data_IF_996615003255
#
_entry.id   IF_996615003255
#
_cell.length_a   1.000
_cell.length_b   1.000
_cell.length_c   1.000
_cell.angle_alpha   90.00
_cell.angle_beta   90.00
_cell.angle_gamma   90.00
#
_symmetry.space_group_name_H-M   'P 1'
#
loop_
_entity.id
_entity.type
_entity.pdbx_description
1 polymer ?
#
# COMPACT_ATOMS: atom_id res chain seq x y z
N UNK A 1 -4.71 2.84 66.83
CA UNK A 1 -4.78 0.74 66.65
C UNK A 1 -3.76 0.83 65.62
N UNK A 2 -3.11 0.48 65.65
CA UNK A 2 -2.34 -0.80 65.79
C UNK A 2 -2.82 -2.12 64.91
N UNK A 3 -2.61 -2.80 64.12
CA UNK A 3 -1.06 -2.99 63.24
C UNK A 3 -1.64 -3.38 62.09
N UNK A 4 -0.60 -4.21 61.27
CA UNK A 4 -0.79 -4.76 59.50
C UNK A 4 0.02 -5.70 59.35
N UNK A 5 -0.74 -6.58 58.33
CA UNK A 5 0.38 -7.25 56.88
C UNK A 5 0.43 -8.46 57.44
N UNK A 6 1.04 -9.53 56.56
CA UNK A 6 1.81 -9.96 55.52
C UNK A 6 1.64 -9.96 54.23
N UNK A 7 2.18 -9.96 53.22
CA UNK A 7 3.54 -10.09 52.13
C UNK A 7 4.25 -11.41 52.56
N UNK A 8 4.05 -12.19 51.77
CA UNK A 8 5.05 -13.66 51.44
C UNK A 8 5.47 -12.69 49.95
N UNK A 9 7.12 -12.65 50.85
CA UNK A 9 8.19 -12.99 49.92
C UNK A 9 8.80 -14.40 50.16
N UNK A 10 9.07 -15.00 49.16
CA UNK A 10 9.92 -16.12 49.23
C UNK A 10 11.25 -16.61 48.06
N UNK A 11 12.41 -15.95 48.29
CA UNK A 11 13.29 -16.16 47.31
C UNK A 11 13.75 -17.82 47.23
N UNK A 12 14.05 -18.18 46.46
CA UNK A 12 15.00 -19.24 46.46
C UNK A 12 16.02 -18.81 45.12
N UNK A 13 17.07 -18.64 44.98
CA UNK A 13 18.61 -18.79 44.76
C UNK A 13 18.65 -20.86 44.61
N UNK A 14 19.00 -21.04 43.17
CA UNK A 14 19.95 -22.27 42.98
C UNK A 14 19.83 -22.09 41.35
N UNK A 15 21.18 -22.18 40.80
CA UNK A 15 22.44 -22.19 41.21
C UNK A 15 23.17 -22.32 40.00
N UNK A 16 24.80 -22.03 39.80
CA UNK A 16 24.52 -22.10 38.17
C UNK A 16 25.53 -23.17 38.07
N UNK A 17 25.59 -23.11 36.58
CA UNK A 17 26.29 -24.48 35.55
C UNK A 17 26.78 -24.22 34.50
N UNK A 18 27.58 -23.53 33.87
CA UNK A 18 28.42 -24.00 32.90
C UNK A 18 29.71 -23.76 33.82
N UNK A 19 30.86 -24.87 32.87
CA UNK A 19 31.41 -24.61 31.15
C UNK A 19 31.77 -26.16 31.06
N UNK A 20 31.81 -26.61 29.78
CA UNK A 20 32.68 -27.73 29.29
C UNK A 20 32.52 -27.19 27.51
N UNK A 21 32.63 -27.08 26.92
CA UNK A 21 33.77 -26.99 26.21
C UNK A 21 34.62 -28.88 24.93
N UNK A 22 34.99 -28.03 24.06
CA UNK A 22 35.50 -28.95 23.20
C UNK A 22 34.56 -29.24 21.84
N UNK A 23 33.93 -28.86 21.26
CA UNK A 23 35.16 -29.91 19.52
C UNK A 23 34.57 -28.64 18.20
N UNK A 24 35.88 -27.89 18.18
CA UNK A 24 35.93 -27.15 16.76
C UNK A 24 36.08 -28.61 15.24
N UNK A 25 35.17 -28.28 14.48
CA UNK A 25 35.99 -29.24 13.21
C UNK A 25 35.30 -28.68 12.01
N UNK A 26 36.00 -27.37 11.62
CA UNK A 26 36.69 -26.93 9.88
C UNK A 26 36.90 -28.07 9.45
N UNK A 27 36.47 -28.27 8.25
CA UNK A 27 36.71 -28.86 6.85
C UNK A 27 35.45 -27.91 5.75
N UNK A 28 36.69 -27.43 5.26
CA UNK A 28 36.24 -26.99 3.44
C UNK A 28 38.01 -27.03 3.22
N UNK A 29 38.02 -27.37 1.57
CA UNK A 29 37.00 -27.64 0.60
C UNK A 29 38.07 -28.79 -0.32
N UNK A 30 36.93 -29.45 -1.09
CA UNK A 30 37.66 -29.84 -2.17
C UNK A 30 37.05 -29.67 -3.63
N UNK A 31 37.74 -29.23 -4.22
CA UNK A 31 37.92 -28.28 -6.05
C UNK A 31 37.84 -29.74 -6.72
N UNK A 32 36.71 -29.77 -7.88
CA UNK A 32 37.05 -30.23 -8.72
C UNK A 32 36.79 -29.75 -10.24
N UNK A 33 37.63 -29.94 -11.43
CA UNK A 33 37.63 -28.73 -12.40
C UNK A 33 36.66 -28.72 -13.56
N UNK A 34 36.47 -27.56 -14.20
CA UNK A 34 36.01 -27.40 -15.24
C UNK A 34 36.54 -27.86 -16.82
N UNK A 35 35.23 -28.32 -17.29
CA UNK A 35 35.54 -28.13 -18.96
C UNK A 35 34.31 -28.22 -19.85
N UNK A 36 34.69 -26.57 -20.51
CA UNK A 36 33.62 -26.08 -21.35
C UNK A 36 33.87 -27.08 -23.01
N UNK A 37 32.83 -27.48 -23.66
CA UNK A 37 32.78 -27.82 -24.82
C UNK A 37 31.94 -26.93 -26.20
N UNK A 38 32.74 -26.52 -26.47
CA UNK A 38 32.03 -25.55 -27.73
C UNK A 38 31.20 -26.67 -29.11
N UNK A 39 29.84 -25.98 -29.59
CA UNK A 39 29.28 -26.82 -30.62
C UNK A 39 29.98 -26.46 -31.88
N UNK A 40 29.78 -28.03 -32.45
CA UNK A 40 30.66 -28.39 -34.04
C UNK A 40 29.61 -27.62 -35.19
N UNK A 41 30.11 -26.53 -36.29
CA UNK A 41 29.10 -26.21 -37.41
C UNK A 41 30.01 -27.62 -38.18
N UNK A 42 28.77 -27.74 -38.94
CA UNK A 42 29.02 -27.84 -40.21
C UNK A 42 27.71 -28.53 -41.34
N UNK A 43 27.76 -27.79 -42.29
CA UNK A 43 26.51 -27.98 -43.51
C UNK A 43 26.13 -29.25 -44.09
N UNK A 44 24.62 -28.88 -44.72
CA UNK A 44 24.39 -29.30 -45.91
C UNK A 44 24.51 -30.41 -46.69
N UNK A 45 23.54 -31.11 -47.01
CA UNK A 45 23.16 -31.68 -48.22
C UNK A 45 21.76 -32.48 -47.98
N UNK A 46 20.91 -31.60 -48.69
CA UNK A 46 20.07 -32.11 -50.42
C UNK A 46 19.75 -33.26 -50.10
N UNK A 47 18.09 -33.71 -50.08
CA UNK A 47 17.18 -34.25 -50.56
C UNK A 47 15.82 -34.06 -51.15
N UNK A 48 16.65 -34.21 -52.76
CA UNK A 48 15.95 -34.05 -53.99
C UNK A 48 14.00 -34.42 -53.74
N UNK A 49 13.14 -33.47 -54.37
CA UNK A 49 11.63 -33.56 -55.00
C UNK A 49 10.81 -34.84 -54.32
N UNK A 50 9.60 -34.44 -54.15
CA UNK A 50 8.55 -34.67 -54.22
C UNK A 50 7.40 -34.28 -54.44
N UNK A 51 6.61 -33.33 -55.38
CA UNK A 51 5.49 -31.96 -55.19
C UNK A 51 4.42 -33.22 -55.68
N UNK A 52 3.07 -32.83 -54.70
CA UNK A 52 1.88 -32.63 -55.27
C UNK A 52 1.43 -31.66 -55.89
N UNK A 53 0.63 -31.40 -56.75
CA UNK A 53 -0.16 -30.06 -57.36
C UNK A 53 -0.91 -29.06 -56.92
N UNK A 54 -0.98 -27.56 -57.31
CA UNK A 54 -1.36 -27.03 -56.51
C UNK A 54 -2.44 -26.41 -55.99
N UNK A 55 -2.75 -26.38 -54.23
CA UNK A 55 -3.78 -25.43 -53.31
C UNK A 55 -3.81 -24.08 -53.67
N UNK A 56 -4.89 -22.93 -54.52
CA UNK A 56 -4.87 -21.88 -54.39
C UNK A 56 -5.51 -21.56 -52.88
N UNK A 57 -4.23 -21.08 -52.55
CA UNK A 57 -3.91 -20.19 -51.11
C UNK A 57 -3.34 -18.78 -51.41
N UNK A 58 -4.34 -17.61 -51.13
CA UNK A 58 -4.48 -16.48 -51.41
C UNK A 58 -2.89 -16.34 -50.43
N UNK A 59 -2.02 -15.33 -50.64
CA UNK A 59 -0.79 -14.96 -49.57
C UNK A 59 -1.50 -14.27 -48.62
N UNK A 60 -1.33 -15.44 -47.32
CA UNK A 60 -1.36 -14.82 -45.94
C UNK A 60 -0.57 -13.25 -45.62
N UNK A 61 -1.09 -12.14 -45.61
CA UNK A 61 -0.18 -11.53 -45.17
C UNK A 61 0.40 -11.97 -43.62
N UNK A 62 1.46 -12.31 -43.54
CA UNK A 62 2.21 -12.05 -42.76
C UNK A 62 2.06 -10.31 -41.99
N UNK A 63 1.66 -10.17 -41.23
CA UNK A 63 1.47 -8.89 -40.08
C UNK A 63 2.54 -9.76 -39.31
N UNK A 64 3.89 -8.81 -39.35
CA UNK A 64 4.93 -8.62 -38.28
C UNK A 64 4.44 -7.90 -37.64
N UNK A 65 3.86 -8.53 -36.45
CA UNK A 65 3.70 -7.10 -34.97
C UNK A 65 4.66 -7.23 -35.01
N UNK A 66 5.36 -5.84 -34.70
CA UNK A 66 5.86 -5.08 -34.44
C UNK A 66 6.62 -4.99 -33.27
N UNK A 67 7.35 -5.42 -32.52
CA UNK A 67 7.37 -5.58 -30.94
C UNK A 67 6.50 -4.02 -30.22
N UNK A 68 5.35 -4.28 -29.69
CA UNK A 68 5.41 -3.24 -29.05
C UNK A 68 6.29 -2.74 -28.07
N UNK A 69 7.23 -1.48 -28.12
CA UNK A 69 8.01 -0.85 -27.33
C UNK A 69 7.71 -0.90 -26.08
N UNK A 70 7.64 -1.66 -25.15
CA UNK A 70 7.08 -1.74 -23.56
C UNK A 70 7.96 -0.10 -23.07
N UNK A 71 7.15 0.99 -23.68
CA UNK A 71 7.42 2.47 -23.02
C UNK A 71 8.01 2.52 -21.04
N UNK A 72 9.06 2.34 -20.29
CA UNK A 72 9.46 1.93 -19.17
C UNK A 72 8.07 3.10 -18.73
N UNK A 73 6.83 2.84 -17.32
CA UNK A 73 6.05 3.04 -16.49
C UNK A 73 6.47 4.17 -16.31
N UNK A 74 5.76 5.48 -16.30
CA UNK A 74 6.39 6.77 -15.52
C UNK A 74 4.73 7.21 -14.73
N UNK A 75 5.11 7.51 -13.21
CA UNK A 75 3.91 8.19 -12.81
C UNK A 75 3.62 9.72 -13.41
N UNK A 76 2.50 10.09 -13.26
CA UNK A 76 2.16 11.36 -13.71
C UNK A 76 2.01 12.19 -12.92
N UNK A 77 2.06 13.42 -12.89
CA UNK A 77 1.88 14.70 -11.42
C UNK A 77 1.37 15.53 -12.32
N UNK A 78 0.06 15.67 -11.70
CA UNK A 78 -1.16 16.84 -11.68
C UNK A 78 -1.14 18.06 -11.30
N UNK A 79 -1.00 19.12 -11.20
CA UNK A 79 -1.48 20.30 -10.53
C UNK A 79 -2.98 20.16 -10.28
N UNK A 80 -3.39 19.92 -8.54
CA UNK A 80 -4.92 20.05 -8.50
C UNK A 80 -5.24 21.08 -7.98
N UNK A 81 -4.39 21.93 -7.01
CA UNK A 81 -4.93 23.46 -6.39
C UNK A 81 -3.97 23.77 -6.23
N UNK A 82 -3.83 25.53 -6.16
CA UNK A 82 -2.70 26.62 -5.81
C UNK A 82 -2.33 26.17 -7.26
N UNK A 83 -1.16 27.50 -7.36
CA UNK A 83 -0.09 28.20 -7.85
C UNK A 83 0.81 27.75 -7.26
N UNK A 84 1.96 27.04 -7.93
CA UNK A 84 3.65 26.66 -7.81
C UNK A 84 4.45 27.85 -7.25
N UNK A 85 5.05 27.91 -5.87
CA UNK A 85 6.24 28.90 -5.64
C UNK A 85 7.15 28.20 -5.02
N UNK A 86 8.67 28.55 -5.31
CA UNK A 86 9.58 27.85 -5.15
C UNK A 86 9.76 27.87 -3.35
N UNK A 87 9.46 28.34 -2.48
CA UNK A 87 9.38 29.08 -1.35
C UNK A 87 8.14 28.03 -0.69
N UNK A 88 7.47 27.26 -1.59
CA UNK A 88 5.94 26.46 -0.68
C UNK A 88 6.74 25.38 -0.47
N UNK A 89 6.04 24.86 0.45
CA UNK A 89 6.19 23.10 0.48
C UNK A 89 5.20 22.58 -0.34
N UNK A 90 4.82 21.93 -1.10
CA UNK A 90 3.48 21.35 -2.00
C UNK A 90 3.40 20.10 -1.24
N UNK A 91 2.18 19.87 -1.48
CA UNK A 91 1.79 18.73 -1.10
C UNK A 91 1.10 17.57 -2.51
N UNK A 92 2.01 16.31 -2.47
CA UNK A 92 1.55 15.04 -3.40
C UNK A 92 0.54 14.35 -2.81
N UNK A 93 -0.53 14.38 -3.16
CA UNK A 93 -1.16 13.43 -3.06
C UNK A 93 -1.35 11.79 -4.02
N UNK A 94 -1.12 11.04 -3.67
CA UNK A 94 -1.05 10.09 -4.77
C UNK A 94 -2.26 9.20 -4.72
N UNK A 95 -2.89 8.58 -5.66
CA UNK A 95 -3.68 7.96 -6.22
C UNK A 95 -4.11 6.98 -5.28
N UNK A 96 -5.69 6.33 -5.20
CA UNK A 96 -5.81 5.76 -4.37
C UNK A 96 -5.62 3.60 -5.04
N UNK A 97 -6.14 3.12 -5.02
CA UNK A 97 -6.20 1.81 -5.36
C UNK A 97 -6.33 1.46 -6.54
N UNK A 98 -6.92 2.88 -7.09
CA UNK A 98 -7.25 2.96 -8.42
C UNK A 98 -6.06 3.16 -9.37
N UNK A 99 -6.03 3.38 -9.13
CA UNK A 99 -4.23 4.45 -9.66
C UNK A 99 -4.34 5.64 -10.72
N UNK A 100 -5.45 6.24 -10.10
CA UNK A 100 -6.59 7.85 -11.11
C UNK A 100 -6.49 8.27 -9.88
N UNK A 101 -5.82 9.48 -10.41
CA UNK A 101 -6.20 11.23 -9.34
C UNK A 101 -7.62 10.77 -9.31
N UNK A 102 -8.29 10.57 -9.82
CA UNK A 102 -9.92 11.07 -10.04
C UNK A 102 -10.63 10.64 -8.85
N UNK A 103 -10.28 10.39 -7.84
CA UNK A 103 -10.81 10.10 -6.42
C UNK A 103 -10.75 11.56 -5.52
N UNK A 104 -9.69 12.57 -6.07
CA UNK A 104 -9.38 13.84 -5.59
C UNK A 104 -10.22 14.88 -6.45
N UNK A 105 -10.85 14.31 -7.70
CA UNK A 105 -11.74 15.22 -8.59
C UNK A 105 -12.61 16.44 -7.87
N UNK A 106 -13.42 15.60 -6.76
CA UNK A 106 -14.55 15.89 -6.03
C UNK A 106 -14.41 16.71 -4.85
N UNK A 107 -12.65 16.89 -4.32
CA UNK A 107 -12.40 17.75 -3.44
C UNK A 107 -12.77 19.41 -3.48
N UNK A 108 -13.21 20.38 -2.72
CA UNK A 108 -13.60 21.69 -3.16
C UNK A 108 -12.48 22.58 -2.50
N UNK A 109 -11.94 23.65 -3.54
CA UNK A 109 -10.70 24.74 -3.22
C UNK A 109 -10.52 24.20 -1.68
N UNK A 110 -8.69 24.24 -1.54
CA UNK A 110 -8.05 24.30 -0.08
C UNK A 110 -8.25 26.08 0.33
N UNK A 111 -8.22 25.86 1.32
CA UNK A 111 -7.91 27.29 1.92
C UNK A 111 -5.98 27.26 2.31
N UNK A 112 -5.28 26.70 1.45
CA UNK A 112 -3.96 27.16 2.02
C UNK A 112 -3.12 27.71 1.08
N UNK A 113 -2.01 27.89 0.74
CA UNK A 113 -0.84 28.59 -0.09
C UNK A 113 -0.13 27.41 -0.63
N UNK A 114 -0.77 26.59 -0.09
CA UNK A 114 0.43 25.32 -0.67
C UNK A 114 0.00 24.87 -1.96
N UNK A 115 0.98 24.51 -3.07
CA UNK A 115 0.51 24.01 -4.31
C UNK A 115 0.26 22.00 -3.65
N UNK A 116 -1.30 21.73 -4.51
CA UNK A 116 -1.43 20.24 -4.16
C UNK A 116 -1.40 19.96 -6.00
N UNK A 117 -0.66 18.84 -5.54
CA UNK A 117 -0.41 17.95 -6.40
C UNK A 117 -1.33 16.29 -6.80
N UNK A 118 -1.78 15.45 -7.46
CA UNK A 118 -1.63 14.01 -7.68
C UNK A 118 -1.07 13.72 -8.34
N UNK A 119 -0.95 12.43 -7.90
CA UNK A 119 -0.09 11.68 -8.07
C UNK A 119 -0.53 10.40 -8.90
N UNK A 120 -0.70 10.25 -10.28
CA UNK A 120 -0.83 8.88 -10.95
C UNK A 120 -0.47 7.77 -10.96
N UNK A 121 -0.73 6.88 -10.55
CA UNK A 121 -0.04 5.31 -11.30
C UNK A 121 0.92 5.36 -12.46
N UNK A 122 1.92 4.81 -12.15
CA UNK A 122 2.53 4.42 -13.44
C UNK A 122 1.93 2.89 -13.97
N UNK A 123 1.06 2.70 -13.62
CA UNK A 123 0.53 1.43 -14.11
C UNK A 123 -0.75 1.61 -14.50
N UNK A 124 -1.43 2.66 -14.47
CA UNK A 124 -2.65 3.41 -15.17
C UNK A 124 -2.83 2.79 -16.49
N UNK A 125 -1.89 2.98 -17.45
CA UNK A 125 -2.36 2.20 -18.39
C UNK A 125 -2.17 0.45 -18.89
N UNK A 126 -1.58 0.01 -17.95
CA UNK A 126 -1.39 -1.62 -18.03
C UNK A 126 -1.58 -1.78 -16.33
N UNK A 127 -2.91 -2.10 -15.94
CA UNK A 127 -3.05 -2.08 -14.83
C UNK A 127 -2.97 -3.47 -14.29
N UNK A 128 -2.72 -4.44 -15.07
CA UNK A 128 -2.28 -5.56 -14.72
C UNK A 128 -1.51 -5.98 -14.02
N UNK A 129 -0.41 -5.31 -14.54
CA UNK A 129 1.34 -5.08 -13.43
C UNK A 129 1.14 -5.07 -12.34
N UNK A 130 0.11 -3.99 -11.68
CA UNK A 130 0.05 -4.14 -10.11
C UNK A 130 -0.23 -4.73 -9.29
N UNK A 131 1.06 -5.80 -9.40
CA UNK A 131 0.96 -6.86 -8.59
C UNK A 131 2.71 -7.31 -8.27
N UNK A 132 3.20 -8.25 -7.52
CA UNK A 132 4.14 -8.74 -7.70
C UNK A 132 5.39 -8.40 -7.83
N UNK A 133 6.18 -8.24 -8.70
CA UNK A 133 7.60 -7.45 -8.73
C UNK A 133 7.29 -6.14 -8.89
N UNK A 134 6.30 -5.98 -9.70
CA UNK A 134 5.91 -4.58 -9.67
C UNK A 134 4.71 -4.16 -8.98
N UNK A 135 4.81 -4.53 -7.39
CA UNK A 135 4.17 -4.42 -6.15
C UNK A 135 4.54 -3.01 -5.35
N UNK A 136 4.11 -2.84 -4.22
CA UNK A 136 4.87 -1.08 -4.19
C UNK A 136 5.31 -0.33 -3.79
N UNK A 137 7.01 -1.46 -3.40
CA UNK A 137 7.65 -0.83 -4.20
C UNK A 137 8.47 -0.52 -5.35
N UNK A 138 8.11 -1.02 -5.78
CA UNK A 138 8.31 -0.87 -7.65
C UNK A 138 7.48 0.49 -8.56
N UNK A 139 6.10 0.51 -7.68
CA UNK A 139 5.41 1.60 -8.56
C UNK A 139 5.66 2.73 -7.62
N UNK A 140 6.16 2.96 -5.83
CA UNK A 140 6.76 3.79 -5.63
C UNK A 140 7.93 4.38 -5.79
N UNK A 141 9.27 3.27 -6.34
CA UNK A 141 9.80 3.80 -6.86
C UNK A 141 9.79 4.75 -8.46
N UNK A 142 8.74 4.54 -9.63
CA UNK A 142 8.54 5.21 -10.38
C UNK A 142 8.00 6.54 -10.24
N UNK A 143 7.09 6.60 -8.31
CA UNK A 143 6.28 8.03 -8.02
C UNK A 143 7.77 8.84 -7.43
N UNK A 144 9.05 8.25 -6.91
CA UNK A 144 9.70 8.35 -6.30
C UNK A 144 10.64 9.22 -7.68
N UNK A 145 10.88 8.85 -8.74
CA UNK A 145 11.77 9.43 -9.77
C UNK A 145 10.24 10.41 -10.53
N UNK A 146 9.51 10.27 -10.82
CA UNK A 146 8.66 11.74 -10.85
C UNK A 146 8.61 12.61 -9.79
N UNK A 147 8.46 12.24 -8.79
CA UNK A 147 8.68 14.05 -7.96
C UNK A 147 9.96 14.18 -7.28
N UNK A 148 10.96 13.16 -8.01
CA UNK A 148 12.34 14.11 -7.85
C UNK A 148 12.61 15.07 -9.09
N UNK A 149 11.76 14.74 -9.84
CA UNK A 149 11.95 15.48 -11.33
C UNK A 149 10.81 16.94 -11.24
N UNK A 150 9.73 16.73 -10.82
CA UNK A 150 8.75 17.73 -10.50
C UNK A 150 9.47 18.86 -9.24
N UNK A 151 10.25 18.40 -8.31
CA UNK A 151 10.74 18.57 -7.27
C UNK A 151 12.26 18.52 -7.22
N UNK A 152 13.05 18.54 -7.33
CA UNK A 152 14.84 18.21 -6.96
C UNK A 152 15.19 18.72 -5.69
N UNK A 153 14.68 19.71 -5.40
CA UNK A 153 15.12 20.06 -3.97
C UNK A 153 14.09 20.77 -3.34
N UNK A 154 14.29 21.14 -1.66
CA UNK A 154 13.39 21.60 -0.86
C UNK A 154 12.47 20.78 -0.22
N UNK A 155 12.11 21.28 0.57
CA UNK A 155 10.64 20.40 1.58
C UNK A 155 9.50 19.72 0.87
N UNK A 156 8.87 18.54 0.96
CA UNK A 156 7.64 18.24 0.42
C UNK A 156 7.14 17.97 1.23
N UNK A 157 5.57 17.72 1.14
CA UNK A 157 4.94 16.64 2.05
C UNK A 157 3.78 15.60 0.72
N UNK A 158 4.08 14.08 1.52
CA UNK A 158 3.18 13.04 0.51
C UNK A 158 2.07 12.90 1.37
N UNK A 159 0.91 12.34 0.67
CA UNK A 159 -0.01 11.88 1.33
C UNK A 159 -1.06 11.00 0.26
N UNK A 160 -1.91 10.51 0.73
CA UNK A 160 -2.55 9.70 -0.35
C UNK A 160 -4.16 9.15 0.41
N UNK A 161 -5.10 8.72 0.44
CA UNK A 161 -6.50 8.19 0.04
C UNK A 161 -6.27 7.02 -0.02
N UNK A 162 -6.22 5.55 0.75
CA UNK A 162 -6.51 4.18 0.81
C UNK A 162 -4.81 3.98 0.45
N UNK A 163 -5.15 3.32 -0.67
CA UNK A 163 -3.29 2.60 -1.24
C UNK A 163 -2.78 4.08 -1.30
N UNK A 164 -2.70 5.11 -1.98
CA UNK A 164 -2.04 5.92 -1.82
C UNK A 164 -1.11 6.39 -0.69
N UNK A 165 -1.99 6.28 0.62
CA UNK A 165 -1.18 6.36 1.87
C UNK A 165 0.03 5.34 2.00
N UNK A 166 -0.63 4.05 1.43
CA UNK A 166 0.88 2.94 1.76
C UNK A 166 1.72 3.16 0.81
N UNK A 167 1.36 3.28 -0.64
CA UNK A 167 2.27 3.82 -1.48
C UNK A 167 3.21 5.22 -0.91
N UNK A 168 2.49 6.38 -0.44
CA UNK A 168 3.13 7.32 0.03
C UNK A 168 4.37 7.17 1.46
N UNK A 169 3.67 6.46 2.23
CA UNK A 169 4.90 6.02 3.01
C UNK A 169 6.17 4.94 2.51
N UNK A 170 5.83 4.62 1.34
CA UNK A 170 7.11 4.14 0.79
C UNK A 170 8.06 4.53 -0.21
N UNK A 171 7.11 5.65 -0.65
CA UNK A 171 7.74 6.73 -1.39
C UNK A 171 8.70 7.76 -0.72
N UNK A 172 8.19 7.43 0.47
CA UNK A 172 8.69 8.63 2.08
C UNK A 172 9.70 7.63 1.74
N UNK A 173 10.10 6.15 2.15
CA UNK A 173 11.14 5.75 2.62
C UNK A 173 12.10 5.65 1.55
N UNK A 174 11.80 5.31 0.68
CA UNK A 174 12.84 5.13 -0.74
C UNK A 174 13.26 6.67 -0.72
N UNK A 175 12.98 7.86 -0.79
CA UNK A 175 13.26 9.17 -0.85
C UNK A 175 14.56 9.85 0.21
N UNK A 176 13.84 8.88 1.35
CA UNK A 176 14.91 9.24 2.59
C UNK A 176 16.29 8.30 2.33
N UNK A 177 16.35 7.60 1.78
CA UNK A 177 17.36 6.70 1.28
C UNK A 177 18.14 6.88 0.55
N UNK A 178 17.43 7.88 -0.38
CA UNK A 178 18.35 8.81 -1.35
C UNK A 178 18.80 10.24 -0.67
N UNK A 179 18.86 10.58 0.52
CA UNK A 179 19.46 11.62 1.21
C UNK A 179 18.31 12.60 1.34
N UNK A 180 17.11 12.61 0.72
CA UNK A 180 15.74 13.63 0.83
C UNK A 180 14.61 13.06 2.01
N UNK A 181 14.38 13.53 2.68
CA UNK A 181 13.39 13.61 4.15
C UNK A 181 11.99 14.44 3.98
N UNK A 182 11.06 13.85 3.80
CA UNK A 182 9.83 14.47 3.72
C UNK A 182 9.41 14.73 4.96
N UNK A 183 8.65 16.39 4.88
CA UNK A 183 8.16 17.21 5.95
C UNK A 183 7.17 16.60 6.43
N UNK A 184 6.18 16.18 5.83
CA UNK A 184 4.74 15.74 6.64
C UNK A 184 4.40 14.35 5.24
N UNK A 185 3.47 13.53 5.93
CA UNK A 185 3.59 12.25 5.51
C UNK A 185 1.88 12.15 6.23
N UNK A 186 0.88 12.38 4.90
CA UNK A 186 -0.43 12.21 5.50
C UNK A 186 -1.51 11.00 4.86
N UNK A 187 -1.52 10.11 5.43
CA UNK A 187 -1.80 8.91 5.34
C UNK A 187 -3.82 9.09 5.73
N UNK A 188 -4.70 8.46 4.81
CA UNK A 188 -5.63 9.00 4.63
C UNK A 188 -6.48 7.22 4.63
N UNK A 189 -6.81 6.82 5.86
CA UNK A 189 -7.75 5.84 5.68
C UNK A 189 -7.45 4.10 4.97
N UNK A 190 -6.13 3.71 5.88
CA UNK A 190 -5.58 2.40 4.92
C UNK A 190 -4.98 2.00 6.41
N UNK A 191 -5.07 0.38 6.85
CA UNK A 191 -4.44 0.16 8.05
C UNK A 191 -2.88 0.46 8.00
N UNK A 192 -1.51 -0.03 8.79
CA UNK A 192 -0.10 0.08 9.13
C UNK A 192 0.02 -0.73 8.08
N UNK A 193 1.46 -1.44 7.57
CA UNK A 193 1.66 -2.21 6.96
C UNK A 193 1.62 -3.50 8.14
N UNK A 194 1.31 -4.73 7.63
CA UNK A 194 1.46 -6.09 8.73
C UNK A 194 2.49 -6.89 8.65
N UNK A 195 3.32 -7.21 9.72
CA UNK A 195 4.01 -8.23 10.12
C UNK A 195 3.58 -9.40 9.54
N UNK A 196 4.56 -9.85 8.47
CA UNK A 196 4.18 -11.19 8.32
C UNK A 196 4.19 -12.48 8.79
N UNK A 197 3.16 -13.16 8.32
CA UNK A 197 2.77 -14.65 9.12
C UNK A 197 2.55 -15.47 8.48
N UNK A 198 2.55 -17.11 8.37
CA UNK A 198 2.42 -17.96 8.25
C UNK A 198 0.79 -17.77 7.05
N UNK A 199 1.22 -18.52 5.83
CA UNK A 199 -0.44 -18.18 4.92
C UNK A 199 -1.45 -18.67 5.23
N UNK A 200 -1.41 -19.91 6.45
CA UNK A 200 -2.69 -20.49 6.87
C UNK A 200 -3.45 -19.64 8.33
N UNK A 201 -2.72 -18.94 8.70
CA UNK A 201 -3.12 -18.34 9.72
C UNK A 201 -4.01 -16.96 9.65
N UNK A 202 -4.17 -16.20 7.75
CA UNK A 202 -4.14 -15.58 7.16
C UNK A 202 -6.21 -15.93 6.89
N UNK A 203 -6.58 -15.34 7.95
CA UNK A 203 -8.59 -15.51 8.14
C UNK A 203 -8.96 -14.61 6.84
N UNK A 204 -8.83 -13.99 6.63
CA UNK A 204 -9.40 -12.85 5.40
C UNK A 204 -8.62 -13.13 3.89
N UNK A 205 -8.24 -14.09 2.84
CA UNK A 205 -7.52 -13.74 1.76
C UNK A 205 -7.69 -12.55 0.58
N UNK A 206 -7.13 -12.38 0.09
CA UNK A 206 -7.02 -11.52 -0.88
C UNK A 206 -8.13 -11.21 -1.66
N UNK A 207 -8.71 -12.73 -2.13
CA UNK A 207 -9.84 -12.94 -3.45
C UNK A 207 -10.83 -12.99 -2.19
N UNK A 208 -10.86 -13.23 -1.00
CA UNK A 208 -12.24 -13.07 -0.11
C UNK A 208 -12.57 -11.28 -0.08
N UNK A 209 -11.84 -11.20 0.31
CA UNK A 209 -11.56 -9.20 0.59
C UNK A 209 -11.86 -8.83 -0.42
N UNK A 210 -11.60 -9.15 -1.98
CA UNK A 210 -11.81 -8.90 -3.19
C UNK A 210 -13.36 -8.71 -3.64
N UNK A 211 -13.88 -10.20 -3.40
CA UNK A 211 -15.48 -10.58 -3.28
C UNK A 211 -16.29 -9.72 -2.33
N UNK A 212 -15.84 -9.26 -1.25
CA UNK A 212 -16.82 -8.72 -0.02
C UNK A 212 -16.42 -7.12 -0.18
N UNK A 213 -15.62 -6.72 -1.02
CA UNK A 213 -14.99 -5.24 -1.01
C UNK A 213 -16.37 -4.75 -2.50
N UNK A 214 -16.35 -6.20 -3.42
CA UNK A 214 -17.21 -5.83 -4.54
C UNK A 214 -18.62 -6.27 -4.24
N UNK A 215 -18.82 -6.39 -3.20
CA UNK A 215 -20.52 -6.43 -2.72
C UNK A 215 -21.12 -5.49 -2.11
N UNK A 216 -19.92 -4.63 -1.43
CA UNK A 216 -20.27 -3.70 -0.46
C UNK A 216 -19.98 -2.61 -1.41
N UNK A 217 -19.58 -2.49 -2.32
CA UNK A 217 -19.21 -1.53 -3.70
C UNK A 217 -20.93 -1.33 -4.66
N UNK A 218 -21.37 -2.61 -4.46
CA UNK A 218 -22.69 -2.88 -5.11
C UNK A 218 -23.63 -1.76 -5.67
N UNK A 219 -23.73 -0.91 -4.71
CA UNK A 219 -24.70 -0.01 -5.33
C UNK A 219 -24.68 1.31 -5.29
N UNK A 220 -22.93 1.29 -5.19
CA UNK A 220 -22.19 2.96 -5.24
C UNK A 220 -22.10 3.01 -7.32
N UNK A 221 -22.40 4.07 -7.67
CA UNK A 221 -22.52 4.52 -8.80
C UNK A 221 -21.11 4.41 -9.63
N UNK A 222 -19.53 5.03 -8.46
CA UNK A 222 -18.64 5.09 -8.51
C UNK A 222 -17.65 3.53 -8.22
N UNK A 223 -18.20 2.96 -7.53
CA UNK A 223 -17.28 1.79 -7.08
C UNK A 223 -17.78 0.61 -7.66
N UNK A 224 -19.14 0.67 -8.46
CA UNK A 224 -19.68 -0.60 -8.73
C UNK A 224 -19.55 -0.65 -10.41
N UNK A 225 -18.01 -0.01 -10.75
CA UNK A 225 -17.76 -0.39 -12.01
C UNK A 225 -17.60 -1.24 -12.23
N UNK A 226 -17.45 -1.66 -13.43
CA UNK A 226 -17.43 -2.71 -14.48
C UNK A 226 -16.32 -3.67 -13.49
N UNK A 227 -16.11 -4.69 -13.14
CA UNK A 227 -15.01 -5.20 -12.54
C UNK A 227 -13.96 -5.51 -13.24
N UNK A 228 -13.77 -5.82 -14.71
CA UNK A 228 -12.65 -5.75 -15.77
C UNK A 228 -12.50 -4.09 -15.93
N UNK A 229 -13.09 -3.11 -15.82
CA UNK A 229 -12.74 -1.83 -16.07
C UNK A 229 -10.99 -1.75 -15.22
N UNK A 230 -10.53 -1.03 -16.38
CA UNK A 230 -8.78 -1.05 -15.89
C UNK A 230 -8.61 -0.08 -14.59
N UNK A 231 -9.34 0.65 -13.75
CA UNK A 231 -9.39 0.74 -12.35
C UNK A 231 -9.12 -0.35 -11.69
N UNK A 232 -10.92 -1.16 -11.93
CA UNK A 232 -10.70 -2.26 -11.05
C UNK A 232 -9.75 -3.35 -10.84
N UNK A 233 -9.31 -3.40 -12.30
CA UNK A 233 -8.30 -4.51 -12.30
C UNK A 233 -6.68 -3.94 -11.40
N UNK A 234 -6.46 -2.31 -11.85
CA UNK A 234 -5.64 -2.10 -10.57
C UNK A 234 -5.97 -2.05 -9.28
N UNK A 235 -7.33 -1.96 -8.81
CA UNK A 235 -7.48 -1.85 -7.34
C UNK A 235 -7.41 -3.24 -6.97
N UNK A 236 -7.60 -4.31 -7.67
CA UNK A 236 -7.33 -5.82 -7.84
C UNK A 236 -5.85 -5.95 -7.34
N UNK A 237 -5.15 -5.56 -7.94
CA UNK A 237 -3.68 -5.73 -8.24
C UNK A 237 -3.05 -4.98 -6.91
N UNK A 238 -3.54 -3.47 -6.39
CA UNK A 238 -2.66 -3.05 -5.06
C UNK A 238 -3.47 -4.06 -4.27
N UNK A 239 -5.05 -4.36 -4.26
CA UNK A 239 -5.14 -5.59 -2.67
C UNK A 239 -3.83 -6.15 -2.53
N UNK A 240 -3.58 -7.22 -3.81
CA UNK A 240 -2.64 -7.97 -3.52
C UNK A 240 -1.10 -7.51 -3.13
N UNK A 241 -0.87 -6.58 -3.80
CA UNK A 241 0.45 -6.23 -3.42
C UNK A 241 0.60 -5.48 -2.23
N UNK A 242 -0.87 -5.25 -1.44
CA UNK A 242 -0.63 -4.38 0.62
C UNK A 242 -0.51 -5.80 1.13
N UNK A 243 -1.17 -6.88 0.44
CA UNK A 243 -1.39 -7.92 0.94
C UNK A 243 -0.09 -9.21 0.97
N UNK A 244 1.08 -8.57 -0.11
CA UNK A 244 2.44 -9.11 0.23
C UNK A 244 3.56 -8.10 0.55
N UNK A 245 2.70 -6.74 0.99
CA UNK A 245 4.12 -5.69 1.49
C UNK A 245 4.37 -5.44 3.00
N UNK A 246 5.23 -6.19 3.10
CA UNK A 246 5.97 -6.60 4.66
C UNK A 246 7.74 -5.90 5.07
N UNK A 247 7.44 -4.36 4.83
CA UNK A 247 8.70 -4.08 4.82
C UNK A 247 8.53 -3.46 6.38
N UNK A 248 10.29 -3.75 6.80
CA UNK A 248 10.62 -2.71 8.03
C UNK A 248 10.55 -1.84 8.31
N UNK A 249 10.18 -1.46 9.53
CA UNK A 249 10.04 -0.04 10.65
C UNK A 249 10.74 0.85 9.57
N UNK A 250 10.15 2.36 9.06
CA UNK A 250 11.25 3.15 8.89
C UNK A 250 12.39 3.28 10.08
N UNK A 251 13.76 3.19 9.83
CA UNK A 251 14.61 4.00 10.90
C UNK A 251 14.55 5.66 11.05
N UNK A 252 15.25 6.17 11.78
CA UNK A 252 15.09 7.90 12.47
C UNK A 252 15.27 8.48 11.50
N UNK A 253 16.26 8.13 10.59
CA UNK A 253 16.75 8.95 9.29
C UNK A 253 15.82 8.85 8.15
N UNK A 254 14.71 7.69 7.81
CA UNK A 254 13.85 7.80 6.71
C UNK A 254 12.45 8.16 7.67
N UNK A 255 12.19 8.63 9.21
CA UNK A 255 10.83 8.90 8.82
C UNK A 255 10.56 10.22 9.04
N UNK A 256 9.45 10.61 8.51
CA UNK A 256 9.04 11.96 8.09
C UNK A 256 9.15 12.77 9.34
N UNK A 257 9.10 14.42 9.18
CA UNK A 257 9.29 15.08 10.60
C UNK A 257 7.85 15.21 11.00
N UNK A 258 7.03 15.23 10.62
CA UNK A 258 5.57 14.94 11.06
C UNK A 258 4.65 14.06 10.34
N UNK A 259 3.77 13.29 11.08
CA UNK A 259 3.01 12.25 10.62
C UNK A 259 1.65 12.41 10.91
N UNK A 260 0.64 12.48 10.11
CA UNK A 260 -1.22 13.05 10.42
C UNK A 260 -1.68 11.48 9.69
N UNK A 261 -2.70 11.30 10.36
CA UNK A 261 -4.16 10.51 10.26
C UNK A 261 -5.43 10.99 9.64
N UNK A 262 -5.80 10.33 8.81
CA UNK A 262 -7.16 10.84 8.67
C UNK A 262 -8.04 9.26 8.56
N UNK A 263 -8.78 8.66 9.45
CA UNK A 263 -9.63 7.32 9.49
C UNK A 263 -10.76 7.60 9.06
N UNK A 264 -11.87 7.02 8.40
CA UNK A 264 -13.12 6.79 8.60
C UNK A 264 -13.47 5.87 9.74
N UNK A 265 -14.37 6.93 10.30
CA UNK A 265 -15.28 6.44 11.73
C UNK A 265 -16.15 5.57 11.48
N UNK A 266 -16.42 4.90 10.04
CA UNK A 266 -17.38 4.05 9.80
C UNK A 266 -16.50 2.53 9.23
N UNK A 267 -16.61 1.61 9.59
CA UNK A 267 -16.84 0.29 9.29
C UNK A 267 -17.26 -0.06 7.61
N UNK A 268 -16.90 -0.76 6.61
CA UNK A 268 -17.34 -0.93 5.47
C UNK A 268 -18.93 -2.24 5.49
N UNK A 269 -18.44 -3.19 6.90
CA UNK A 269 -19.67 -3.86 7.26
C UNK A 269 -20.77 -3.18 7.91
N UNK A 270 -20.93 -2.06 8.20
CA UNK A 270 -22.05 -1.68 8.54
C UNK A 270 -22.92 -1.50 6.90
N UNK A 271 -22.65 -1.57 5.83
CA UNK A 271 -23.23 -1.68 4.75
C UNK A 271 -23.88 -3.06 5.04
N UNK A 272 -23.72 -3.93 5.64
CA UNK A 272 -24.78 -5.67 5.72
C UNK A 272 -25.82 -4.98 6.66
N UNK A 273 -25.98 -4.06 7.10
CA UNK A 273 -26.95 -4.35 8.63
C UNK A 273 -28.38 -4.63 8.05
N UNK A 274 -28.98 -4.28 6.68
CA UNK A 274 -30.30 -4.29 6.36
C UNK A 274 -30.09 -5.57 5.26
N UNK A 275 -29.09 -6.27 5.20
CA UNK A 275 -28.79 -7.08 4.00
C UNK A 275 -27.80 -9.19 4.80
N UNK A 276 -29.00 -9.28 5.38
CA UNK A 276 -28.54 -10.75 6.39
C UNK A 276 -28.26 -11.54 5.58
N UNK A 277 -28.28 -12.23 4.47
CA UNK A 277 -27.67 -12.66 3.69
C UNK A 277 -26.04 -12.53 3.53
N UNK A 278 -25.69 -11.57 3.35
CA UNK A 278 -24.75 -10.67 2.58
C UNK A 278 -23.64 -10.31 4.14
N UNK A 279 -24.41 -9.70 5.35
CA UNK A 279 -23.68 -10.26 6.46
C UNK A 279 -22.97 -11.61 6.52
N UNK A 280 -24.44 -12.72 6.39
CA UNK A 280 -23.56 -13.92 7.01
C UNK A 280 -22.54 -14.01 6.33
N UNK A 281 -22.78 -14.03 5.08
CA UNK A 281 -21.60 -14.39 3.77
C UNK A 281 -20.31 -13.84 4.45
N UNK A 282 -19.59 -12.74 5.11
CA UNK A 282 -18.72 -11.85 5.54
C UNK A 282 -18.44 -12.61 6.35
N UNK A 283 -19.35 -13.13 8.10
CA UNK A 283 -19.06 -13.64 8.71
C UNK A 283 -18.15 -15.00 8.26
N UNK A 284 -19.10 -15.81 7.37
CA UNK A 284 -18.48 -16.81 6.89
C UNK A 284 -17.25 -16.83 6.49
N UNK A 285 -16.94 -16.19 5.73
CA UNK A 285 -15.24 -15.54 5.07
C UNK A 285 -14.12 -15.10 6.46
N UNK A 286 -14.98 -15.26 7.47
CA UNK A 286 -13.83 -14.73 8.60
C UNK A 286 -13.67 -13.54 8.91
N UNK A 287 -14.43 -12.31 8.08
CA UNK A 287 -14.11 -11.15 8.82
C UNK A 287 -15.01 -11.21 10.28
N UNK A 288 -14.29 -10.38 10.65
CA UNK A 288 -15.07 -9.63 12.35
C UNK A 288 -16.40 -9.06 12.24
N UNK A 289 -17.49 -9.35 13.17
CA UNK A 289 -18.54 -8.73 13.18
C UNK A 289 -18.37 -7.13 14.00
N UNK A 290 -17.77 -7.53 14.87
CA UNK A 290 -17.29 -6.37 16.15
C UNK A 290 -15.72 -6.12 16.09
N UNK A 291 -15.47 -4.47 16.60
CA UNK A 291 -14.58 -4.12 17.01
C UNK A 291 -13.83 -5.29 18.25
N UNK A 292 -12.53 -5.73 18.76
CA UNK A 292 -11.16 -5.69 19.61
C UNK A 292 -10.57 -5.45 19.45
N UNK A 293 -10.00 -5.78 20.89
CA UNK A 293 -8.66 -4.83 21.04
C UNK A 293 -7.35 -5.79 20.24
N UNK A 294 -7.19 -4.45 19.62
CA UNK A 294 -5.60 -4.79 18.74
C UNK A 294 -6.33 -5.16 17.03
N UNK A 295 -7.38 -5.40 16.89
CA UNK A 295 -7.99 -5.62 15.17
C UNK A 295 -7.79 -4.85 14.02
N UNK A 296 -7.28 -3.64 14.34
CA UNK A 296 -6.29 -2.91 13.58
C UNK A 296 -5.12 -3.29 12.74
N UNK A 297 -4.49 -3.74 13.83
CA UNK A 297 -2.97 -4.73 13.42
C UNK A 297 -2.62 -6.24 13.68
N UNK A 298 -3.99 -6.39 14.05
CA UNK A 298 -4.06 -8.28 13.58
C UNK A 298 -3.36 -8.32 11.99
N UNK A 299 -2.52 -9.05 11.77
CA UNK A 299 -2.49 -9.32 10.58
C UNK A 299 -3.03 -11.08 10.27
N UNK A 300 -4.14 -11.06 10.81
CA UNK A 300 -4.75 -12.15 10.69
C UNK A 300 -5.68 -11.85 9.80
N UNK A 301 -6.20 -10.63 9.57
CA UNK A 301 -7.25 -9.80 9.05
C UNK A 301 -6.89 -9.55 7.51
N UNK A 302 -5.76 -9.87 7.09
CA UNK A 302 -5.16 -9.36 5.69
C UNK A 302 -4.74 -8.13 5.43
N UNK A 303 -5.38 -7.82 4.09
CA UNK A 303 -5.13 -6.43 3.57
C UNK A 303 -6.37 -5.67 3.88
N UNK A 304 -7.75 -6.22 4.19
CA UNK A 304 -8.79 -5.48 3.69
C UNK A 304 -9.73 -5.48 4.75
N UNK A 305 -10.11 -6.65 5.70
CA UNK A 305 -10.93 -6.86 6.69
C UNK A 305 -10.44 -5.97 7.96
N UNK A 306 -9.53 -5.17 8.08
CA UNK A 306 -9.50 -3.96 9.18
C UNK A 306 -10.87 -3.18 8.60
N UNK A 307 -10.97 -2.54 7.81
CA UNK A 307 -11.75 -1.51 7.05
C UNK A 307 -13.45 -2.05 7.26
N UNK A 308 -13.54 -3.48 7.40
CA UNK A 308 -15.19 -3.75 7.53
C UNK A 308 -15.43 -3.46 9.31
N UNK A 309 -15.03 -3.36 9.93
CA UNK A 309 -14.96 -3.03 11.06
C UNK A 309 -15.68 -1.64 11.53
N UNK A 310 -16.38 -1.36 12.44
CA UNK A 310 -17.04 -0.31 13.23
C UNK A 310 -15.58 0.53 13.78
N UNK A 311 -14.75 1.22 13.47
CA UNK A 311 -14.04 1.96 14.10
C UNK A 311 -14.64 3.07 15.16
N UNK A 312 -15.95 3.69 14.99
CA UNK A 312 -16.25 4.50 16.05
C UNK A 312 -16.98 4.16 17.59
N UNK A 313 -15.91 4.71 18.35
CA UNK A 313 -16.71 3.78 19.84
C UNK A 313 -15.74 2.54 19.91
N UNK A 314 -15.00 2.05 19.17
CA UNK A 314 -14.10 1.23 19.26
C UNK A 314 -12.65 1.73 19.85
N UNK A 315 -12.72 1.30 21.43
CA UNK A 315 -11.56 2.00 22.05
C UNK A 315 -10.11 1.68 21.45
N UNK A 316 -9.45 2.78 21.50
CA UNK A 316 -8.09 2.98 20.42
C UNK A 316 -8.28 2.98 18.96
N UNK A 317 -9.26 2.75 18.38
CA UNK A 317 -9.59 2.13 17.13
C UNK A 317 -9.23 3.79 16.09
N UNK A 318 -9.48 4.95 16.35
CA UNK A 318 -9.52 6.11 15.70
C UNK A 318 -7.61 6.48 15.85
N UNK A 319 -6.72 5.94 16.97
CA UNK A 319 -5.15 6.00 17.15
C UNK A 319 -4.26 5.94 15.99
N UNK A 320 -2.85 5.99 16.14
CA UNK A 320 -2.03 5.49 15.16
C UNK A 320 -1.95 3.84 14.58
N UNK A 321 -2.45 3.09 15.67
CA UNK A 321 -2.89 1.85 15.02
C UNK A 321 -1.91 1.19 14.25
N UNK A 322 -0.57 0.97 14.87
CA UNK A 322 0.65 0.33 14.57
C UNK A 322 1.41 1.47 13.66
N UNK A 323 0.60 2.25 12.85
CA UNK A 323 1.37 3.39 12.07
C UNK A 323 2.69 4.03 12.57
N UNK A 324 2.42 4.49 14.11
CA UNK A 324 3.60 4.66 15.12
C UNK A 324 4.90 3.50 15.42
N UNK A 325 4.82 2.40 14.99
CA UNK A 325 5.85 1.69 14.63
C UNK A 325 6.36 2.12 13.69
N UNK A 326 5.81 1.90 12.10
CA UNK A 326 6.54 2.54 10.80
C UNK A 326 6.59 3.20 10.91
N UNK A 327 6.45 4.28 11.12
CA UNK A 327 6.64 6.42 11.34
C UNK A 327 7.23 6.94 12.39
N UNK A 328 7.57 6.42 13.57
CA UNK A 328 7.73 6.92 14.60
C UNK A 328 6.27 7.83 15.15
N UNK A 329 6.62 8.50 15.83
CA UNK A 329 5.58 9.72 16.71
C UNK A 329 4.29 10.04 15.10
N UNK A 330 3.18 9.72 15.48
CA UNK A 330 1.97 10.05 14.92
C UNK A 330 0.94 11.14 15.53
N UNK A 331 1.79 12.78 15.13
CA UNK A 331 1.50 13.60 15.87
C UNK A 331 -0.27 14.10 15.85
N UNK A 332 -0.72 13.62 14.65
CA UNK A 332 -2.54 13.63 14.78
C UNK A 332 -2.96 12.44 14.57
N UNK A 333 -4.35 12.20 15.06
CA UNK A 333 -5.06 11.08 14.15
C UNK A 333 -6.67 11.86 14.15
N UNK A 334 -6.97 11.89 13.06
CA UNK A 334 -8.07 12.64 12.93
C UNK A 334 -9.20 11.60 11.95
N UNK A 335 -10.30 12.13 12.16
CA UNK A 335 -11.60 10.90 11.70
C UNK A 335 -12.82 11.96 10.79
N UNK A 336 -13.36 10.97 10.26
CA UNK A 336 -13.99 11.75 9.33
C UNK A 336 -15.26 10.27 9.44
N UNK A 337 -16.79 11.34 10.14
CA UNK A 337 -17.82 10.37 9.91
C UNK A 337 -18.20 9.95 8.52
N UNK A 338 -17.94 9.10 7.89
CA UNK A 338 -17.79 8.05 6.57
C UNK A 338 -17.50 6.96 6.57
N UNK A 339 -18.06 6.25 5.67
CA UNK A 339 -16.98 5.03 5.77
C UNK A 339 -16.22 5.46 4.59
N UNK A 340 -15.11 4.28 4.46
CA UNK A 340 -14.10 4.14 3.31
C UNK A 340 -14.32 4.89 1.59
N UNK A 341 -15.62 4.15 1.31
CA UNK A 341 -16.23 3.86 0.09
C UNK A 341 -16.67 5.45 -0.24
N UNK A 342 -17.48 6.21 1.15
CA UNK A 342 -18.16 6.79 0.95
C UNK A 342 -17.04 8.51 1.75
N UNK A 343 -16.70 8.49 1.92
CA UNK A 343 -15.31 9.42 2.01
C UNK A 343 -15.08 10.22 1.15
N UNK A 344 -14.21 9.56 0.28
CA UNK A 344 -13.72 10.35 -1.02
C UNK A 344 -15.62 10.99 -2.11
N UNK A 345 -16.43 10.92 -1.82
CA UNK A 345 -17.67 10.79 -2.74
C UNK A 345 -18.24 12.59 -2.54
N UNK A 346 -18.68 13.08 -3.80
CA UNK A 346 -20.04 14.45 -2.92
C UNK A 346 -20.10 14.56 -1.87
N UNK A 347 -21.37 13.36 -1.17
CA UNK A 347 -21.99 13.57 -0.20
C UNK A 347 -21.03 13.97 1.18
N UNK A 348 -19.70 13.40 1.27
CA UNK A 348 -18.14 13.62 2.21
C UNK A 348 -17.62 14.35 1.93
N UNK A 349 -16.69 14.44 0.90
CA UNK A 349 -15.52 14.60 0.08
C UNK A 349 -15.10 16.01 0.99
N UNK A 350 -15.85 17.10 1.43
CA UNK A 350 -15.97 18.51 1.74
C UNK A 350 -15.30 18.07 3.85
N UNK A 351 -15.86 17.28 4.20
CA UNK A 351 -15.41 16.81 5.99
C UNK A 351 -13.62 16.10 5.55
N UNK A 352 -13.41 15.03 4.28
CA UNK A 352 -12.02 14.23 4.11
C UNK A 352 -11.24 15.79 3.77
N UNK A 353 -11.48 16.94 2.93
CA UNK A 353 -10.78 18.24 2.41
C UNK A 353 -10.19 18.62 4.12
N UNK A 354 -11.38 19.06 4.95
CA UNK A 354 -11.37 19.75 5.93
C UNK A 354 -9.89 18.92 6.60
N UNK A 355 -9.90 17.87 6.95
CA UNK A 355 -9.04 17.12 7.90
C UNK A 355 -7.64 17.23 7.27
N UNK A 356 -7.93 17.27 5.87
CA UNK A 356 -6.35 17.70 4.91
C UNK A 356 -5.82 18.56 5.06
N UNK A 357 -6.62 19.92 5.29
CA UNK A 357 -6.52 21.11 5.92
C UNK A 357 -5.89 21.37 7.10
N UNK A 358 -6.36 20.69 8.48
CA UNK A 358 -5.67 20.70 9.68
C UNK A 358 -4.69 19.78 9.55
N UNK A 359 -3.99 18.94 8.64
CA UNK A 359 -2.71 18.51 8.50
C UNK A 359 -1.84 19.11 8.25
N UNK A 360 -2.29 19.58 6.56
CA UNK A 360 -1.77 20.85 6.15
C UNK A 360 -1.05 21.89 7.12
N UNK A 361 -1.98 22.09 8.06
CA UNK A 361 -2.04 23.51 8.98
C UNK A 361 -1.00 22.70 9.89
N UNK A 362 -1.09 21.78 10.41
CA UNK A 362 -0.19 20.48 11.16
C UNK A 362 1.29 20.42 10.63
N UNK A 363 1.34 20.32 9.69
CA UNK A 363 2.98 20.15 8.87
C UNK A 363 3.85 21.58 8.71
N UNK A 364 2.81 22.57 8.70
CA UNK A 364 3.29 23.78 8.46
C UNK A 364 3.49 24.55 9.61
N UNK A 365 3.29 24.34 10.79
CA UNK A 365 3.74 24.56 11.99
C UNK A 365 5.24 24.27 12.48
N UNK A 366 6.25 25.70 12.79
CA UNK A 366 6.89 24.90 13.10
C UNK A 366 6.97 24.25 14.48
N UNK A 367 8.20 22.94 14.57
CA UNK A 367 8.24 21.98 16.04
C UNK A 367 8.91 23.28 16.81
N UNK A 368 8.84 23.21 18.09
CA UNK A 368 9.79 23.92 18.88
C UNK A 368 10.69 22.86 18.92
N UNK A 369 12.05 23.16 19.10
CA UNK A 369 12.99 22.49 18.98
C UNK A 369 13.63 22.82 20.52
#
# INVERSE_FOLDING_TARGET
>A
MITPTPELSESSDWGGATPADTASRNTTPSTFPLEQKAPPKTWATIVESQTPAPVDTKPAVSTKETPKRLTTPKARIVLLHGRPKDKQTPLYLIADGTGSIATYIHLPPFNTKSAIYGVESPFTKFPELMAGENGIPNAAKHIVDAVMESRPDGPLHLGGFSGGGMLGYEVCRQLADLGRRVDGLLIIDICAPRTQIEASLVKVKPEDGWKMFQAMAAEDQFWNSNSQSPPMQHLLGLFKAVASYHPEPMTERQRPKKTSIIWAERGMGRRCEEKPELKRKMLDMGFPAEAYPGFMEDPKLGALAWGFVDERGSEGALGPNGWDRYVGNVGQCLSVDADHLNMPMPGHVHLMRAKIEEALAYFNFPTEE
#
